data_IF_310930755021
#
_entry.id   IF_310930755021
#
_cell.length_a   1.000
_cell.length_b   1.000
_cell.length_c   1.000
_cell.angle_alpha   90.00
_cell.angle_beta   90.00
_cell.angle_gamma   90.00
#
_symmetry.space_group_name_H-M   'P 1'
#
loop_
_entity.id
_entity.type
_entity.pdbx_description
1 polymer ?
#
# COMPACT_ATOMS: atom_id res chain seq x y z
N UNK A 1 -22.12 20.64 22.43
CA UNK A 1 -21.91 20.20 23.16
C UNK A 1 -21.66 18.42 22.10
N UNK A 2 -22.36 17.97 21.64
CA UNK A 2 -22.98 17.13 20.68
C UNK A 2 -22.06 17.14 18.89
N UNK A 3 -21.58 18.22 18.93
CA UNK A 3 -20.83 18.67 17.68
C UNK A 3 -19.00 18.04 17.89
N UNK A 4 -18.73 18.28 19.54
CA UNK A 4 -17.48 18.20 19.30
C UNK A 4 -17.04 16.94 19.66
N UNK A 5 -17.78 16.11 20.06
CA UNK A 5 -17.56 14.39 20.11
C UNK A 5 -17.59 13.91 18.76
N UNK A 6 -18.56 14.21 17.82
CA UNK A 6 -18.80 13.80 16.54
C UNK A 6 -17.74 14.33 15.59
N UNK A 7 -16.83 15.26 15.72
CA UNK A 7 -15.83 15.44 14.64
C UNK A 7 -14.80 14.41 14.91
N UNK A 8 -14.23 14.64 16.06
CA UNK A 8 -12.80 13.50 16.26
C UNK A 8 -13.18 12.13 16.06
N UNK A 9 -14.48 11.38 16.15
CA UNK A 9 -14.87 10.65 15.80
C UNK A 9 -14.77 10.28 14.71
N UNK A 10 -15.32 11.28 13.91
CA UNK A 10 -15.27 11.12 12.10
C UNK A 10 -13.87 10.87 11.99
N UNK A 11 -13.33 11.98 11.97
CA UNK A 11 -11.90 11.48 11.74
C UNK A 11 -10.96 10.45 12.18
N UNK A 12 -11.22 9.73 13.19
CA UNK A 12 -10.48 8.22 13.75
C UNK A 12 -10.94 7.19 12.99
N UNK A 13 -12.41 7.02 12.80
CA UNK A 13 -13.26 6.42 12.10
C UNK A 13 -12.61 6.65 10.13
N UNK A 14 -12.26 7.28 9.69
CA UNK A 14 -11.85 7.71 8.27
C UNK A 14 -10.44 7.22 8.34
N UNK A 15 -9.75 7.16 9.60
CA UNK A 15 -8.20 6.64 9.24
C UNK A 15 -8.07 5.39 9.72
N UNK A 16 -9.33 4.63 9.60
CA UNK A 16 -9.18 3.45 10.77
C UNK A 16 -9.75 2.88 9.43
N UNK A 17 -11.17 3.74 8.25
CA UNK A 17 -11.81 3.15 7.27
C UNK A 17 -10.60 2.80 5.97
N UNK A 18 -9.59 3.81 5.69
CA UNK A 18 -8.49 3.74 4.77
C UNK A 18 -7.60 2.97 5.01
N UNK A 19 -7.15 2.46 5.79
CA UNK A 19 -6.08 1.30 6.72
C UNK A 19 -7.15 0.25 5.97
N UNK A 20 -8.49 -0.78 7.02
CA UNK A 20 -8.85 -1.38 6.55
C UNK A 20 -9.67 -2.18 5.11
N UNK A 21 -9.44 -0.59 4.36
CA UNK A 21 -10.25 -1.22 3.51
C UNK A 21 -9.59 -2.13 2.50
N UNK A 22 -8.72 -1.80 2.16
CA UNK A 22 -7.56 -2.29 1.04
C UNK A 22 -7.06 -4.01 2.47
N UNK A 23 -7.11 -3.93 2.90
CA UNK A 23 -6.94 -4.79 3.49
C UNK A 23 -7.58 -6.27 3.79
N UNK A 24 -8.91 -5.53 3.76
CA UNK A 24 -10.18 -6.18 3.53
C UNK A 24 -10.55 -6.69 2.30
N UNK A 25 -10.43 -6.15 1.09
CA UNK A 25 -10.24 -6.25 -0.19
C UNK A 25 -9.09 -6.81 -0.75
N UNK A 26 -8.11 -6.96 -0.39
CA UNK A 26 -6.94 -8.02 -0.69
C UNK A 26 -7.52 -9.43 -0.06
N UNK A 27 -7.95 -9.47 1.43
CA UNK A 27 -8.26 -10.98 1.99
C UNK A 27 -9.42 -11.48 1.03
N UNK A 28 -11.10 -10.49 0.91
CA UNK A 28 -11.63 -11.11 -0.31
C UNK A 28 -11.08 -11.63 -1.38
N UNK A 29 -10.31 -11.21 -2.14
CA UNK A 29 -9.33 -11.40 -3.44
C UNK A 29 -8.85 -12.68 -2.98
N UNK A 30 -8.26 -12.91 -2.29
CA UNK A 30 -7.42 -14.44 -2.14
C UNK A 30 -8.48 -15.41 -1.44
N UNK A 31 -9.64 -15.08 -0.33
CA UNK A 31 -10.32 -15.95 -0.12
C UNK A 31 -11.34 -16.26 -1.55
N UNK A 32 -11.29 -15.66 -2.10
CA UNK A 32 -12.17 -16.28 -4.30
C UNK A 32 -11.35 -16.93 -4.59
N UNK A 33 -10.34 -16.39 -5.16
CA UNK A 33 -9.04 -17.13 -5.64
C UNK A 33 -9.38 -18.68 -4.47
N UNK A 34 -8.98 -19.01 -3.54
CA UNK A 34 -9.14 -20.46 -2.62
C UNK A 34 -10.32 -20.91 -3.21
N UNK A 35 -11.46 -19.98 -3.00
CA UNK A 35 -12.73 -21.20 -3.11
C UNK A 35 -12.67 -21.50 -4.69
N UNK A 36 -12.12 -20.97 -5.76
CA UNK A 36 -12.49 -21.06 -6.67
C UNK A 36 -11.80 -22.26 -6.92
N UNK A 37 -10.17 -22.49 -6.69
CA UNK A 37 -9.74 -23.68 -6.65
C UNK A 37 -9.85 -24.92 -5.94
N UNK A 38 -10.47 -24.28 -4.72
CA UNK A 38 -11.08 -25.74 -4.45
C UNK A 38 -12.34 -26.80 -5.06
N UNK A 39 -13.45 -25.39 -5.80
CA UNK A 39 -14.23 -25.96 -6.73
C UNK A 39 -13.50 -26.53 -7.83
N UNK A 40 -12.51 -26.29 -8.00
CA UNK A 40 -12.05 -26.99 -9.62
C UNK A 40 -11.19 -28.23 -9.17
N UNK A 41 -10.88 -28.80 -8.16
CA UNK A 41 -10.32 -29.87 -7.09
C UNK A 41 -11.40 -30.54 -7.45
N UNK A 42 -12.47 -30.41 -6.73
CA UNK A 42 -13.44 -30.97 -6.36
C UNK A 42 -14.42 -31.61 -7.49
N UNK A 43 -14.63 -30.95 -8.85
CA UNK A 43 -15.20 -31.12 -10.41
C UNK A 43 -14.86 -31.84 -10.86
N UNK A 44 -13.51 -31.67 -11.40
CA UNK A 44 -11.91 -31.78 -12.31
C UNK A 44 -11.53 -33.01 -11.92
N UNK A 45 -10.81 -33.53 -10.77
CA UNK A 45 -9.86 -34.49 -10.30
C UNK A 45 -8.57 -34.18 -10.76
N UNK A 46 -8.07 -33.28 -11.82
CA UNK A 46 -6.64 -32.87 -11.77
C UNK A 46 -6.83 -31.07 -12.22
N UNK A 47 -6.10 -30.57 -11.09
CA UNK A 47 -5.90 -29.36 -11.50
C UNK A 47 -4.43 -28.97 -11.75
N UNK A 48 -4.62 -28.54 -13.16
CA UNK A 48 -3.23 -28.44 -13.64
C UNK A 48 -2.26 -27.38 -12.63
N UNK A 49 -1.02 -27.87 -12.14
CA UNK A 49 -0.24 -27.25 -11.10
C UNK A 49 0.25 -26.26 -11.58
N UNK A 50 0.53 -25.65 -12.99
CA UNK A 50 0.50 -24.70 -13.36
C UNK A 50 -0.18 -23.46 -12.93
N UNK A 51 -1.31 -23.96 -13.05
CA UNK A 51 -2.66 -22.66 -12.78
C UNK A 51 -2.28 -22.58 -11.26
N UNK A 52 -2.39 -23.34 -10.27
CA UNK A 52 -2.36 -23.36 -9.24
C UNK A 52 -1.13 -22.17 -8.74
N UNK A 53 0.13 -22.58 -8.79
CA UNK A 53 1.41 -21.80 -8.67
C UNK A 53 1.39 -20.59 -9.38
N UNK A 54 0.31 -20.03 -10.48
CA UNK A 54 0.13 -18.94 -11.08
C UNK A 54 -0.13 -18.22 -10.19
N UNK A 55 -1.91 -18.45 -9.68
CA UNK A 55 -2.50 -18.15 -8.87
C UNK A 55 -1.92 -18.14 -7.46
N UNK A 56 -1.63 -18.43 -6.75
CA UNK A 56 -0.57 -18.44 -5.62
C UNK A 56 0.58 -17.15 -5.54
N UNK A 57 1.48 -17.46 -6.63
CA UNK A 57 2.02 -16.42 -6.98
C UNK A 57 1.90 -15.51 -7.09
N UNK A 58 2.11 -14.39 -6.03
CA UNK A 58 1.68 -12.80 -6.05
C UNK A 58 3.26 -12.29 -7.29
N UNK A 59 2.56 -12.05 -8.54
CA UNK A 59 3.64 -11.72 -9.37
C UNK A 59 3.64 -10.44 -9.52
N UNK A 60 5.02 -10.35 -7.98
CA UNK A 60 5.34 -8.54 -8.02
C UNK A 60 6.33 -8.32 -8.75
N UNK A 61 5.52 -7.47 -10.12
CA UNK A 61 6.34 -7.53 -11.09
C UNK A 61 7.27 -6.75 -10.58
N UNK A 62 9.05 -6.81 -11.58
CA UNK A 62 10.15 -6.67 -11.16
C UNK A 62 10.46 -4.75 -10.58
N UNK A 63 9.38 -3.99 -11.40
CA UNK A 63 9.79 -2.54 -10.50
C UNK A 63 8.48 -2.46 -9.86
N UNK A 64 7.99 -3.20 -8.91
CA UNK A 64 6.96 -2.91 -8.17
C UNK A 64 7.80 -2.44 -6.80
N UNK A 65 8.76 -2.35 -6.56
CA UNK A 65 9.40 -1.45 -5.60
C UNK A 65 9.46 -0.13 -6.42
N UNK A 66 9.94 0.00 -7.16
CA UNK A 66 10.39 1.31 -7.70
C UNK A 66 9.49 2.13 -7.97
N UNK A 67 7.83 1.31 -7.92
CA UNK A 67 7.34 2.12 -8.00
C UNK A 67 6.57 2.55 -7.01
N UNK A 68 6.65 2.07 -5.67
CA UNK A 68 6.19 2.05 -4.70
C UNK A 68 7.55 3.48 -4.07
N UNK A 69 8.74 3.31 -4.05
CA UNK A 69 9.55 4.11 -3.90
C UNK A 69 9.24 5.47 -4.38
N UNK A 70 8.84 5.61 -5.65
CA UNK A 70 8.69 6.97 -6.50
C UNK A 70 7.22 7.39 -5.78
N UNK A 71 6.30 6.79 -5.75
CA UNK A 71 4.86 7.15 -5.16
C UNK A 71 5.41 7.67 -3.52
N UNK A 72 6.15 7.22 -3.11
CA UNK A 72 6.41 7.82 -1.45
C UNK A 72 6.85 9.14 -1.41
N UNK A 73 7.98 8.82 -2.36
CA UNK A 73 8.67 9.70 -2.44
C UNK A 73 7.99 11.32 -3.47
N UNK A 74 7.05 11.27 -4.36
CA UNK A 74 6.09 11.74 -4.69
C UNK A 74 5.34 12.61 -3.36
N UNK A 75 5.00 11.70 -2.59
CA UNK A 75 3.69 12.12 -1.82
C UNK A 75 4.51 12.74 -0.60
N UNK A 76 5.75 12.55 -0.02
CA UNK A 76 6.25 13.01 0.50
C UNK A 76 6.53 14.77 0.00
N UNK A 77 6.90 14.90 -1.22
CA UNK A 77 7.25 15.98 -1.98
C UNK A 77 5.66 17.06 -1.91
N UNK A 78 4.93 16.23 -2.12
CA UNK A 78 3.01 16.99 -2.33
C UNK A 78 3.14 17.43 -0.68
N UNK A 79 2.86 16.86 0.22
CA UNK A 79 3.18 17.14 1.50
C UNK A 79 4.02 18.20 2.14
N UNK A 80 5.73 18.32 1.88
CA UNK A 80 6.60 19.18 2.24
C UNK A 80 5.99 20.68 1.53
N UNK A 81 5.62 20.69 0.01
CA UNK A 81 4.98 21.69 -0.43
C UNK A 81 4.28 22.58 0.42
N UNK A 82 2.88 21.74 0.30
CA UNK A 82 2.05 22.24 0.92
C UNK A 82 2.13 22.84 2.51
N UNK A 83 3.09 22.19 3.54
CA UNK A 83 3.85 22.84 4.77
C UNK A 83 4.39 23.78 4.13
N UNK A 84 5.12 24.29 2.78
CA UNK A 84 5.76 25.19 3.05
C UNK A 84 4.80 26.51 2.64
N UNK A 85 3.56 26.63 1.88
CA UNK A 85 2.86 27.53 1.80
C UNK A 85 1.59 27.62 2.61
N UNK A 86 1.65 26.85 4.19
CA UNK A 86 0.96 27.15 5.52
C UNK A 86 1.53 28.51 5.79
N UNK A 87 1.01 29.56 6.15
CA UNK A 87 1.17 30.55 6.47
C UNK A 87 1.24 30.76 8.29
N UNK A 88 1.36 30.00 8.96
CA UNK A 88 2.36 29.56 10.37
C UNK A 88 3.00 29.51 10.51
N UNK A 89 4.10 30.38 11.31
CA UNK A 89 5.84 29.23 11.78
C UNK A 89 5.65 28.32 12.39
N UNK A 90 4.47 27.57 13.05
CA UNK A 90 4.24 26.85 14.20
C UNK A 90 3.95 24.98 13.10
N UNK A 91 3.09 25.49 12.15
CA UNK A 91 2.33 24.66 11.51
C UNK A 91 3.00 23.97 10.07
N UNK A 92 3.49 25.04 9.53
CA UNK A 92 4.69 24.59 8.21
C UNK A 92 5.41 23.19 8.38
N UNK A 93 5.96 24.17 9.43
CA UNK A 93 7.67 22.68 10.07
C UNK A 93 7.29 21.61 10.05
N UNK A 94 6.09 21.24 11.19
CA UNK A 94 5.41 20.26 11.05
C UNK A 94 5.07 19.19 10.23
N UNK A 95 4.33 20.16 9.37
CA UNK A 95 3.64 19.27 8.30
C UNK A 95 4.67 18.69 7.55
N UNK A 96 5.96 19.70 7.37
CA UNK A 96 7.30 19.11 6.19
C UNK A 96 8.23 17.76 7.32
N UNK A 97 7.90 18.25 8.23
CA UNK A 97 8.36 17.43 9.42
C UNK A 97 7.48 15.44 9.16
N UNK A 98 6.40 15.86 8.79
CA UNK A 98 5.68 15.15 8.87
C UNK A 98 5.83 13.68 7.21
N UNK A 99 6.06 14.70 6.40
CA UNK A 99 6.39 14.71 5.06
C UNK A 99 7.64 13.65 5.25
N UNK A 100 8.44 14.06 5.64
CA UNK A 100 9.73 13.46 5.65
C UNK A 100 9.68 12.16 5.78
N UNK A 101 8.85 11.21 7.02
CA UNK A 101 8.94 10.08 7.03
C UNK A 101 8.34 9.31 5.73
N UNK A 102 7.21 9.24 5.01
CA UNK A 102 7.20 8.58 3.64
C UNK A 102 8.43 9.16 2.54
N UNK A 103 8.73 10.45 2.85
CA UNK A 103 10.57 10.33 2.00
C UNK A 103 11.31 9.35 2.16
N UNK A 104 11.63 9.17 3.30
CA UNK A 104 12.36 8.58 3.76
C UNK A 104 12.39 6.84 3.46
N UNK A 105 11.05 6.28 3.73
CA UNK A 105 10.64 5.37 3.39
C UNK A 105 11.01 5.25 2.06
N UNK A 106 10.23 6.26 1.15
CA UNK A 106 10.25 5.96 -0.39
C UNK A 106 11.70 6.33 -1.16
N UNK A 107 12.82 6.78 -0.37
CA UNK A 107 14.33 6.50 -0.86
C UNK A 107 14.99 5.41 -0.36
N UNK A 108 14.58 4.83 0.96
CA UNK A 108 14.86 3.52 0.64
C UNK A 108 13.84 2.11 -0.17
N UNK A 109 13.20 2.32 -0.72
CA UNK A 109 12.46 1.53 -1.98
C UNK A 109 12.90 1.43 -2.95
N UNK A 110 13.67 2.84 -3.34
CA UNK A 110 14.20 3.79 -4.44
C UNK A 110 15.41 2.54 -4.66
N UNK A 111 16.42 2.98 -3.59
CA UNK A 111 17.47 2.38 -2.89
C UNK A 111 17.69 0.74 -3.38
N UNK A 112 16.87 0.30 -2.47
CA UNK A 112 16.47 -1.21 -2.75
C UNK A 112 16.53 -1.54 -4.33
N UNK A 113 16.10 -1.24 -4.84
CA UNK A 113 15.60 -1.22 -6.33
C UNK A 113 16.59 -1.44 -7.02
N UNK A 114 17.78 -0.50 -6.74
CA UNK A 114 18.92 -0.34 -7.80
C UNK A 114 19.84 -1.36 -7.36
N UNK A 115 20.00 -1.23 -5.37
CA UNK A 115 21.28 -2.34 -4.61
C UNK A 115 20.75 -4.00 -4.68
N UNK A 116 19.59 -4.11 -5.04
CA UNK A 116 19.36 -5.88 -4.77
C UNK A 116 19.63 -6.36 -5.83
N UNK A 117 20.54 -7.44 -6.55
CA UNK A 117 20.37 -7.96 -7.49
C UNK A 117 19.15 -8.97 -7.12
N UNK A 118 18.28 -8.64 -8.63
CA UNK A 118 17.02 -9.53 -9.16
C UNK A 118 17.70 -10.85 -9.41
N UNK A 119 17.30 -11.71 -8.89
CA UNK A 119 17.12 -13.19 -9.15
C UNK A 119 15.78 -12.97 -10.39
N UNK A 120 16.14 -13.25 -11.68
CA UNK A 120 15.08 -13.34 -12.71
C UNK A 120 14.24 -13.93 -12.76
N UNK A 121 13.31 -13.09 -11.87
CA UNK A 121 11.86 -14.07 -12.12
C UNK A 121 11.44 -14.62 -13.21
N UNK A 122 11.62 -15.88 -13.36
CA UNK A 122 11.11 -16.81 -14.63
C UNK A 122 9.62 -17.26 -14.77
#
# INVERSE_FOLDING_TARGET
MEVAILVPLIFFTAIVMIIALPFYFRHRNRRLVYEAIKTTIEKDGTVDPALVAALTTENIGPNADLRRGILLIALALGLGICGYFLPDDYSGPIVIGIAFIPGLIGIAYTIFHFFIPREATV
#
